data_IF_778463307360
#
_entry.id   IF_778463307360
#
_cell.length_a   1.000
_cell.length_b   1.000
_cell.length_c   1.000
_cell.angle_alpha   90.00
_cell.angle_beta   90.00
_cell.angle_gamma   90.00
#
_symmetry.space_group_name_H-M   'P 1'
#
loop_
_entity.id
_entity.type
_entity.pdbx_description
1 polymer ?
#
# COMPACT_ATOMS: atom_id res chain seq x y z
N UNK A 1 52.04 -10.72 54.16
CA UNK A 1 50.97 -11.14 52.80
C UNK A 1 50.23 -10.35 52.60
N UNK A 2 50.38 -9.82 50.42
CA UNK A 2 50.03 -9.18 50.31
C UNK A 2 48.90 -9.59 49.51
N UNK A 3 47.27 -9.75 49.61
CA UNK A 3 46.40 -10.14 48.56
C UNK A 3 46.35 -9.00 47.12
N UNK A 4 46.78 -9.90 46.12
CA UNK A 4 46.51 -9.08 44.77
C UNK A 4 45.03 -9.40 44.28
N UNK A 5 43.90 -8.17 44.46
CA UNK A 5 42.86 -8.72 43.88
C UNK A 5 42.67 -8.72 42.17
N UNK A 6 42.48 -9.56 41.57
CA UNK A 6 42.63 -9.28 40.25
C UNK A 6 40.66 -8.95 39.40
N UNK A 7 40.40 -8.09 39.65
CA UNK A 7 39.48 -7.31 39.05
C UNK A 7 39.29 -7.44 37.50
N UNK A 8 38.55 -8.68 37.14
CA UNK A 8 37.78 -8.91 35.69
C UNK A 8 36.93 -8.60 35.28
N UNK A 9 37.54 -7.84 34.14
CA UNK A 9 36.39 -6.47 33.50
C UNK A 9 35.74 -7.62 32.09
N UNK A 10 34.57 -7.87 32.54
CA UNK A 10 33.55 -8.58 31.50
C UNK A 10 33.18 -7.15 30.72
N UNK A 11 34.11 -7.48 29.71
CA UNK A 11 33.00 -6.29 28.11
C UNK A 11 31.75 -7.25 27.54
N UNK A 12 31.15 -6.73 28.33
CA UNK A 12 29.11 -6.97 27.70
C UNK A 12 29.22 -6.11 26.33
N UNK A 13 30.02 -7.35 25.14
CA UNK A 13 29.92 -6.74 23.75
C UNK A 13 28.36 -6.82 23.49
N UNK A 14 27.85 -5.71 23.80
CA UNK A 14 26.94 -4.91 23.10
C UNK A 14 26.33 -5.35 21.20
N UNK A 15 25.41 -6.37 21.17
CA UNK A 15 25.11 -6.84 19.59
C UNK A 15 24.53 -5.59 19.44
N UNK A 16 24.48 -4.82 18.74
CA UNK A 16 23.55 -3.43 18.40
C UNK A 16 22.89 -4.86 17.40
N UNK A 17 22.00 -5.14 17.88
CA UNK A 17 20.62 -5.21 16.96
C UNK A 17 20.50 -4.24 15.96
N UNK A 18 20.35 -4.44 14.42
CA UNK A 18 19.84 -3.34 13.68
C UNK A 18 18.62 -3.48 13.01
N UNK A 19 18.01 -2.31 13.48
CA UNK A 19 16.87 -2.11 13.41
C UNK A 19 16.39 -2.41 11.98
N UNK A 20 15.18 -3.43 11.94
CA UNK A 20 14.56 -3.47 10.81
C UNK A 20 14.34 -2.37 9.76
N UNK A 21 14.72 -2.41 8.64
CA UNK A 21 14.60 -1.27 7.42
C UNK A 21 13.49 -0.82 7.30
N UNK A 22 13.03 0.73 7.75
CA UNK A 22 12.16 1.76 7.89
C UNK A 22 11.25 1.09 6.84
N UNK A 23 9.92 0.96 6.89
CA UNK A 23 8.87 0.62 5.68
C UNK A 23 8.81 1.98 5.28
N UNK A 24 9.42 2.17 3.91
CA UNK A 24 8.85 3.60 3.25
C UNK A 24 9.00 3.25 1.41
N UNK A 25 8.27 3.73 1.14
CA UNK A 25 8.13 4.02 -0.59
C UNK A 25 9.79 3.84 -1.04
N UNK A 26 10.04 2.82 -2.36
CA UNK A 26 11.24 2.89 -2.86
C UNK A 26 11.18 4.58 -3.94
N UNK A 27 11.71 5.31 -3.43
CA UNK A 27 11.46 6.88 -4.27
C UNK A 27 12.79 6.75 -5.37
N UNK A 28 12.90 5.94 -5.54
CA UNK A 28 13.74 5.47 -7.35
C UNK A 28 12.67 5.43 -8.15
N UNK A 29 11.24 4.64 -8.18
CA UNK A 29 10.73 4.73 -8.75
C UNK A 29 9.58 5.44 -9.37
N UNK A 30 9.95 6.42 -10.57
CA UNK A 30 9.38 7.40 -10.74
C UNK A 30 8.09 7.30 -10.47
N UNK A 31 6.87 7.84 -10.38
CA UNK A 31 5.36 8.31 -9.93
C UNK A 31 4.88 9.06 -11.49
N UNK A 32 4.03 8.36 -12.97
CA UNK A 32 3.94 8.73 -13.92
C UNK A 32 3.40 10.07 -13.71
N UNK A 33 3.14 10.85 -15.07
CA UNK A 33 2.90 12.02 -14.38
C UNK A 33 1.10 12.15 -14.58
N UNK A 34 0.22 12.97 -13.62
CA UNK A 34 -1.10 12.90 -13.52
C UNK A 34 -1.11 13.57 -15.30
N UNK A 35 -2.10 13.22 -15.77
CA UNK A 35 -2.80 14.44 -17.46
C UNK A 35 -4.23 14.46 -16.90
N UNK A 36 -4.96 15.88 -16.96
CA UNK A 36 -6.16 15.85 -16.63
C UNK A 36 -6.70 16.27 -17.99
N UNK A 37 -7.69 15.83 -18.98
CA UNK A 37 -8.17 16.81 -19.74
C UNK A 37 -9.48 17.83 -19.84
N UNK A 38 -9.80 18.51 -20.68
CA UNK A 38 -10.23 19.97 -20.51
C UNK A 38 -11.40 20.15 -19.65
N UNK A 39 -12.10 18.81 -18.92
CA UNK A 39 -13.54 18.62 -18.26
C UNK A 39 -12.67 18.86 -16.55
N UNK A 40 -11.41 18.40 -16.56
CA UNK A 40 -10.46 18.05 -15.71
C UNK A 40 -10.72 16.42 -14.87
N UNK A 41 -11.29 15.85 -15.86
CA UNK A 41 -11.32 14.05 -15.60
C UNK A 41 -9.68 13.28 -16.06
N UNK A 42 -9.42 12.43 -15.23
CA UNK A 42 -7.99 11.36 -15.23
C UNK A 42 -7.90 10.88 -16.29
N UNK A 43 -6.57 11.16 -17.51
CA UNK A 43 -6.60 10.90 -18.59
C UNK A 43 -5.51 9.57 -18.18
N UNK A 44 -6.27 8.45 -18.37
CA UNK A 44 -5.70 6.92 -17.83
C UNK A 44 -5.03 6.04 -19.20
N UNK A 45 -4.31 6.00 -19.22
CA UNK A 45 -3.79 4.72 -20.49
C UNK A 45 -2.91 3.82 -19.53
N UNK A 46 -3.23 2.19 -20.32
CA UNK A 46 -2.67 1.54 -19.73
C UNK A 46 -1.34 1.43 -20.37
N UNK A 47 -0.57 0.34 -19.80
CA UNK A 47 1.05 -0.08 -20.20
C UNK A 47 0.94 -0.85 -21.24
N UNK A 48 1.54 -1.09 -22.08
CA UNK A 48 1.90 -2.16 -23.21
C UNK A 48 1.82 -3.09 -22.63
N UNK A 49 2.33 -3.87 -21.78
CA UNK A 49 2.36 -4.74 -20.80
C UNK A 49 1.33 -5.42 -19.92
N UNK A 50 0.12 -4.39 -19.76
CA UNK A 50 -0.65 -4.70 -18.75
C UNK A 50 -1.83 -5.81 -19.15
N UNK A 51 -1.84 -6.54 -18.20
CA UNK A 51 -2.50 -7.91 -18.39
C UNK A 51 -3.45 -8.34 -16.91
N UNK A 52 -4.32 -9.61 -17.44
CA UNK A 52 -5.12 -10.00 -16.47
C UNK A 52 -4.46 -11.03 -15.18
N UNK A 53 -2.75 -11.06 -15.70
CA UNK A 53 -2.13 -11.76 -14.48
C UNK A 53 -1.27 -11.01 -13.89
N UNK A 54 -1.49 -9.53 -13.68
CA UNK A 54 -1.18 -8.49 -13.38
C UNK A 54 -1.00 -8.72 -11.63
N UNK A 55 -1.94 -8.88 -11.19
CA UNK A 55 -2.04 -9.44 -9.18
C UNK A 55 -2.18 -10.93 -9.52
N UNK A 56 -1.47 -11.64 -10.35
CA UNK A 56 -1.49 -13.33 -9.74
C UNK A 56 -0.45 -13.43 -8.69
N UNK A 57 0.57 -12.67 -8.56
CA UNK A 57 1.33 -12.85 -7.48
C UNK A 57 0.66 -12.29 -6.26
N UNK A 58 -0.38 -11.87 -5.92
CA UNK A 58 -1.45 -11.86 -4.61
C UNK A 58 -2.28 -12.82 -4.03
N UNK A 59 -2.23 -13.85 -4.69
CA UNK A 59 -3.43 -15.24 -5.02
C UNK A 59 -2.64 -16.01 -3.32
N UNK A 60 -3.76 -16.30 -3.08
CA UNK A 60 -3.00 -17.12 -1.46
C UNK A 60 -3.40 -15.92 -0.31
N UNK A 61 -2.88 -16.19 0.83
CA UNK A 61 -2.72 -16.19 2.17
C UNK A 61 -1.54 -15.11 2.16
N UNK A 62 -1.63 -14.00 3.11
CA UNK A 62 -0.71 -12.91 3.33
C UNK A 62 -0.48 -12.28 4.82
N UNK A 63 0.65 -12.17 5.57
CA UNK A 63 0.93 -11.40 6.47
C UNK A 63 0.95 -9.88 6.23
N UNK A 64 0.48 -8.95 7.02
CA UNK A 64 0.99 -7.24 6.35
C UNK A 64 1.49 -6.75 7.50
N UNK A 65 2.64 -6.05 7.52
CA UNK A 65 2.71 -5.20 8.26
C UNK A 65 2.47 -3.40 7.21
N UNK A 66 2.16 -3.14 8.24
CA UNK A 66 0.78 -1.82 7.97
C UNK A 66 1.84 -0.20 8.49
N UNK A 67 2.13 1.21 7.67
CA UNK A 67 2.23 1.68 8.32
C UNK A 67 1.24 2.75 7.92
N UNK A 68 0.48 3.67 8.56
CA UNK A 68 -0.96 4.71 8.38
C UNK A 68 -0.40 6.05 8.89
N UNK A 69 -0.35 7.29 8.09
CA UNK A 69 0.14 8.43 8.31
C UNK A 69 -1.22 8.95 9.45
N UNK A 70 -0.53 9.35 10.25
CA UNK A 70 -1.52 9.59 11.71
C UNK A 70 -3.12 10.70 11.24
N UNK A 71 -2.06 11.63 10.64
CA UNK A 71 -3.28 12.92 9.37
C UNK A 71 -2.15 13.02 8.52
N UNK A 72 -3.26 13.29 7.07
CA UNK A 72 -3.02 13.39 5.85
C UNK A 72 -3.44 14.76 5.52
N UNK A 73 -1.98 15.00 4.66
CA UNK A 73 -1.97 16.59 4.07
C UNK A 73 -1.93 17.46 5.09
N UNK A 74 -1.29 17.46 6.35
CA UNK A 74 -1.14 18.38 7.60
C UNK A 74 -0.05 18.50 7.82
N UNK A 75 1.26 17.97 6.96
CA UNK A 75 2.88 18.24 7.22
C UNK A 75 2.83 17.38 8.28
N UNK A 76 1.99 16.08 8.98
CA UNK A 76 1.88 15.06 9.70
C UNK A 76 3.54 14.18 9.51
N UNK A 77 4.53 14.09 10.23
CA UNK A 77 5.48 12.97 10.70
C UNK A 77 5.23 12.08 11.32
N UNK A 78 3.96 11.76 12.24
CA UNK A 78 3.92 10.63 13.04
C UNK A 78 2.69 9.55 12.44
N UNK A 79 3.30 8.21 12.56
CA UNK A 79 3.01 6.79 12.15
C UNK A 79 2.72 6.30 12.69
N UNK A 80 1.51 5.45 12.54
CA UNK A 80 0.91 4.00 13.40
C UNK A 80 1.03 3.22 12.31
N UNK A 81 2.13 2.00 13.23
CA UNK A 81 2.20 0.67 12.64
C UNK A 81 1.24 -0.51 13.43
N UNK A 82 1.09 -1.64 12.28
CA UNK A 82 0.58 -2.59 12.79
C UNK A 82 0.27 -3.91 11.91
N UNK A 83 -0.46 -4.81 12.57
CA UNK A 83 0.18 -5.80 11.80
C UNK A 83 -1.99 -6.26 11.04
N UNK A 84 -1.95 -6.65 9.80
CA UNK A 84 -2.87 -7.29 9.28
C UNK A 84 -2.68 -8.46 8.59
N UNK A 85 -3.75 -9.14 7.98
CA UNK A 85 -3.59 -10.44 7.20
C UNK A 85 -4.86 -10.27 5.88
N UNK A 86 -4.28 -10.65 5.37
CA UNK A 86 -5.35 -10.58 3.37
C UNK A 86 -5.29 -11.69 2.88
N UNK A 87 -6.86 -12.23 2.51
CA UNK A 87 -6.79 -13.61 1.63
C UNK A 87 -7.17 -13.41 0.40
N UNK A 88 -6.26 -13.59 -0.81
CA UNK A 88 -6.85 -13.06 -2.22
C UNK A 88 -7.15 -14.01 -2.89
N UNK A 89 -8.00 -14.36 -3.84
CA UNK A 89 -8.24 -15.18 -4.89
C UNK A 89 -9.14 -14.59 -6.45
N UNK A 90 -8.60 -15.44 -7.41
CA UNK A 90 -8.86 -14.97 -8.70
C UNK A 90 -10.88 -15.38 -8.26
N UNK A 91 -11.26 -14.90 -9.37
CA UNK A 91 -12.65 -15.15 -9.54
C UNK A 91 -12.63 -14.63 -11.35
N UNK A 92 -14.24 -14.68 -11.92
CA UNK A 92 -14.43 -14.42 -13.23
C UNK A 92 -13.47 -14.50 -14.33
N UNK A 93 -13.11 -16.39 -14.30
CA UNK A 93 -12.33 -16.79 -15.13
C UNK A 93 -10.97 -16.37 -14.90
N UNK A 94 -10.23 -15.53 -14.05
CA UNK A 94 -8.99 -14.92 -14.14
C UNK A 94 -8.85 -13.50 -14.74
N UNK A 95 -10.16 -13.11 -15.01
CA UNK A 95 -10.34 -11.55 -15.39
C UNK A 95 -10.30 -10.20 -14.19
N UNK A 96 -10.72 -11.07 -12.90
CA UNK A 96 -10.76 -10.25 -11.69
C UNK A 96 -9.96 -10.98 -10.50
N UNK A 97 -9.85 -10.36 -9.44
CA UNK A 97 -9.60 -11.27 -8.22
C UNK A 97 -10.39 -10.19 -6.92
N UNK A 98 -10.51 -10.99 -5.84
CA UNK A 98 -11.32 -10.39 -4.57
C UNK A 98 -10.43 -10.83 -3.49
N UNK A 99 -9.73 -9.62 -2.67
CA UNK A 99 -9.33 -9.87 -1.29
C UNK A 99 -10.26 -9.42 -0.28
N UNK A 100 -9.24 -9.87 1.50
CA UNK A 100 -10.32 -9.82 1.94
C UNK A 100 -9.10 -9.78 2.64
N UNK A 101 -8.90 -8.34 3.63
CA UNK A 101 -8.31 -7.56 4.54
C UNK A 101 -8.86 -8.05 6.02
N UNK A 102 -8.08 -7.74 6.65
CA UNK A 102 -8.69 -8.30 8.15
C UNK A 102 -7.63 -7.62 9.54
N UNK A 103 -7.71 -6.77 9.85
CA UNK A 103 -7.02 -6.59 11.38
C UNK A 103 -7.88 -6.32 12.80
N UNK A 104 -7.48 -6.43 14.00
CA UNK A 104 -7.79 -5.89 15.32
C UNK A 104 -7.14 -4.85 15.71
N UNK A 105 -6.34 -4.11 14.93
CA UNK A 105 -4.87 -3.07 14.86
C UNK A 105 -5.86 -1.82 14.75
N UNK A 106 -6.20 -1.68 13.65
CA UNK A 106 -6.61 -0.85 12.79
C UNK A 106 -6.73 0.65 13.82
N UNK A 107 -5.87 1.84 13.23
CA UNK A 107 -5.51 3.10 14.29
C UNK A 107 -7.02 3.44 14.32
N UNK A 108 -7.52 3.90 15.71
CA UNK A 108 -8.62 4.60 16.09
C UNK A 108 -9.87 3.46 16.25
N UNK A 109 -9.45 2.10 15.77
CA UNK A 109 -10.67 0.93 16.01
C UNK A 109 -10.21 0.01 16.95
N UNK A 110 -8.81 0.05 17.37
CA UNK A 110 -8.23 -0.76 18.35
C UNK A 110 -8.94 -2.05 19.09
N UNK A 111 -8.20 -3.46 18.90
CA UNK A 111 -9.46 -4.59 19.67
C UNK A 111 -10.59 -4.67 18.55
N UNK A 112 -10.97 -3.65 17.87
CA UNK A 112 -12.19 -3.95 17.06
C UNK A 112 -11.62 -5.20 15.64
N UNK A 113 -13.02 -5.87 15.34
CA UNK A 113 -12.35 -6.79 14.12
C UNK A 113 -13.21 -5.51 12.95
N UNK A 114 -11.53 -5.22 12.36
CA UNK A 114 -12.14 -4.41 11.09
C UNK A 114 -11.59 -5.49 9.94
N UNK A 115 -12.39 -4.79 8.78
CA UNK A 115 -12.67 -5.64 7.56
C UNK A 115 -12.47 -4.97 6.64
N UNK A 116 -12.19 -5.12 5.39
CA UNK A 116 -12.09 -4.60 4.11
C UNK A 116 -12.04 -6.08 2.96
N UNK A 117 -12.28 -5.06 2.17
CA UNK A 117 -12.54 -6.26 0.38
C UNK A 117 -12.34 -5.36 -0.50
N UNK A 118 -11.01 -5.67 -1.15
CA UNK A 118 -10.72 -5.55 -2.84
C UNK A 118 -11.35 -5.84 -3.67
N UNK A 119 -11.97 -5.42 -4.30
CA UNK A 119 -12.53 -6.36 -5.92
C UNK A 119 -11.44 -5.42 -6.58
N UNK A 120 -10.82 -6.00 -8.00
CA UNK A 120 -10.06 -5.84 -9.06
C UNK A 120 -10.22 -6.20 -10.32
N UNK A 121 -10.65 -5.71 -11.18
CA UNK A 121 -11.69 -6.01 -12.13
C UNK A 121 -10.41 -5.29 -13.12
N UNK A 122 -10.40 -6.31 -14.16
CA UNK A 122 -9.12 -6.08 -15.45
C UNK A 122 -10.33 -5.62 -16.67
N UNK A 123 -10.22 -4.88 -17.66
CA UNK A 123 -10.80 -4.72 -18.77
C UNK A 123 -10.12 -4.78 -19.59
N UNK A 124 -10.48 -5.83 -20.83
CA UNK A 124 -9.30 -6.04 -21.47
C UNK A 124 -9.14 -5.38 -22.89
N UNK A 125 -9.94 -4.21 -23.05
CA UNK A 125 -10.52 -3.38 -23.71
C UNK A 125 -9.67 -2.43 -23.79
N UNK A 126 -9.47 -2.24 -22.59
CA UNK A 126 -8.36 -0.72 -22.10
C UNK A 126 -7.19 -0.92 -21.65
N UNK A 127 -7.11 -2.51 -21.30
CA UNK A 127 -5.85 -2.96 -20.41
C UNK A 127 -5.91 -2.40 -19.17
N UNK A 128 -6.76 -1.38 -18.92
CA UNK A 128 -6.31 -1.12 -16.84
C UNK A 128 -7.76 -2.07 -16.27
N UNK A 129 -6.89 -1.60 -15.35
CA UNK A 129 -7.53 -2.70 -13.75
C UNK A 129 -7.96 -1.12 -13.18
N UNK A 130 -9.44 -1.77 -12.95
CA UNK A 130 -10.29 -0.80 -11.53
C UNK A 130 -10.36 -1.56 -10.11
N UNK A 131 -9.74 -0.81 -9.56
CA UNK A 131 -9.46 -1.50 -7.90
C UNK A 131 -10.90 -0.46 -6.86
N UNK A 132 -11.62 -1.43 -6.40
CA UNK A 132 -13.00 -1.49 -5.88
C UNK A 132 -12.46 -1.50 -4.31
N UNK A 133 -12.73 -0.64 -3.60
CA UNK A 133 -12.42 -0.61 -1.66
C UNK A 133 -13.75 -0.65 -1.21
N UNK A 134 -13.67 -1.83 -0.25
CA UNK A 134 -15.51 -1.76 0.71
C UNK A 134 -14.71 -1.77 2.01
N UNK A 135 -14.77 -1.40 3.04
CA UNK A 135 -15.02 -1.45 4.37
C UNK A 135 -15.77 -1.39 5.18
N UNK A 136 -15.90 -2.59 6.40
CA UNK A 136 -16.69 -2.32 7.28
C UNK A 136 -17.84 -1.52 8.26
N UNK A 137 -16.76 -0.54 8.03
CA UNK A 137 -17.23 0.52 9.06
C UNK A 137 -17.86 2.01 8.23
N UNK A 138 -17.52 1.42 6.83
CA UNK A 138 -18.54 2.93 6.31
C UNK A 138 -19.57 1.33 5.39
N UNK A 139 -19.69 0.69 4.90
CA UNK A 139 -20.53 -0.07 4.50
C UNK A 139 -21.07 0.05 3.09
N UNK A 140 -20.21 1.18 2.10
CA UNK A 140 -20.04 1.66 0.95
C UNK A 140 -18.54 1.30 0.04
N UNK A 141 -19.41 1.32 -1.06
CA UNK A 141 -17.94 0.89 -2.54
C UNK A 141 -17.36 2.60 -2.47
N UNK A 142 -16.30 2.53 -2.68
CA UNK A 142 -16.07 3.41 -2.74
C UNK A 142 -14.96 3.57 -4.50
N UNK A 143 -15.30 5.04 -4.72
CA UNK A 143 -15.13 5.21 -6.30
C UNK A 143 -13.95 4.17 -6.78
N UNK A 144 -13.54 3.43 -7.60
CA UNK A 144 -12.38 2.66 -8.34
C UNK A 144 -11.16 3.69 -8.22
N UNK A 145 -9.93 3.50 -7.78
CA UNK A 145 -8.73 3.64 -8.28
C UNK A 145 -8.49 3.11 -9.46
N UNK A 146 -7.92 3.58 -10.63
CA UNK A 146 -7.61 2.81 -11.98
C UNK A 146 -5.98 3.26 -12.29
N UNK A 147 -6.22 2.10 -12.82
CA UNK A 147 -4.41 2.00 -13.67
C UNK A 147 -4.07 0.58 -14.14
N UNK A 148 -2.75 0.24 -14.41
CA UNK A 148 -2.02 -0.33 -15.05
C UNK A 148 -0.83 -1.09 -14.28
N UNK A 149 0.04 -2.22 -14.70
CA UNK A 149 0.97 -2.62 -14.68
C UNK A 149 2.05 -2.21 -15.44
N UNK A 150 3.42 -1.81 -14.85
CA UNK A 150 4.53 -1.56 -15.88
C UNK A 150 5.58 -2.42 -15.44
N UNK A 151 6.46 -3.23 -15.66
CA UNK A 151 7.64 -3.70 -14.92
C UNK A 151 7.91 -4.25 -13.76
N UNK A 152 6.31 -4.39 -13.24
CA UNK A 152 6.56 -5.37 -12.26
C UNK A 152 5.46 -4.14 -11.07
N UNK A 153 5.26 -2.97 -11.63
CA UNK A 153 4.99 -1.91 -10.91
C UNK A 153 4.26 -1.78 -11.29
N UNK A 154 2.65 -1.23 -10.53
CA UNK A 154 1.50 -0.92 -10.49
C UNK A 154 0.97 0.35 -9.96
N UNK A 155 0.56 1.38 -10.80
CA UNK A 155 0.06 3.07 -10.47
C UNK A 155 -1.21 2.92 -10.81
N UNK A 156 -1.89 3.31 -9.78
CA UNK A 156 -3.92 3.26 -9.99
C UNK A 156 -4.33 5.00 -9.30
N UNK A 157 -4.94 5.69 -10.00
CA UNK A 157 -4.69 6.88 -9.93
C UNK A 157 -6.54 7.18 -9.71
N UNK A 158 -7.12 8.01 -8.84
CA UNK A 158 -8.48 8.48 -8.65
C UNK A 158 -8.68 9.89 -8.15
N UNK A 159 -9.47 10.71 -8.33
CA UNK A 159 -10.26 11.45 -8.05
C UNK A 159 -11.05 11.44 -7.02
N UNK A 160 -10.76 12.46 -5.47
CA UNK A 160 -11.08 12.33 -4.33
C UNK A 160 -11.23 13.46 -3.84
N UNK A 161 -11.80 13.62 -2.19
CA UNK A 161 -11.72 14.55 -1.74
C UNK A 161 -11.32 14.32 -0.38
N UNK A 162 -11.09 15.24 0.17
CA UNK A 162 -10.55 15.14 1.96
C UNK A 162 -10.76 16.39 2.34
N UNK A 163 -11.76 16.54 3.52
CA UNK A 163 -12.22 17.50 4.23
C UNK A 163 -12.71 18.44 3.22
N UNK A 164 -13.51 18.36 2.47
CA UNK A 164 -14.07 19.04 1.06
C UNK A 164 -12.81 19.53 0.02
N UNK A 165 -11.73 19.25 0.33
CA UNK A 165 -10.76 19.71 -0.45
C UNK A 165 -10.45 18.35 -1.51
N UNK A 166 -10.80 19.11 -3.34
CA UNK A 166 -10.35 17.86 -4.09
C UNK A 166 -8.77 17.67 -4.05
N UNK A 167 -8.88 16.32 -3.86
CA UNK A 167 -7.74 15.29 -4.01
C UNK A 167 -7.32 14.40 -5.16
N UNK A 168 -6.26 13.91 -5.73
CA UNK A 168 -6.16 12.93 -6.71
C UNK A 168 -5.00 11.76 -5.25
N UNK A 169 -5.77 10.20 -5.57
CA UNK A 169 -5.47 9.49 -4.91
C UNK A 169 -4.59 8.88 -5.74
N UNK A 170 -3.28 8.42 -5.48
CA UNK A 170 -2.74 7.09 -6.33
C UNK A 170 -2.49 5.65 -5.11
N UNK A 171 -2.18 4.65 -5.88
CA UNK A 171 -2.17 3.80 -5.08
C UNK A 171 -0.70 3.05 -6.06
N UNK A 172 0.27 2.40 -5.45
CA UNK A 172 1.35 2.21 -6.00
C UNK A 172 1.44 0.59 -5.49
N UNK A 173 2.11 -0.22 -6.75
CA UNK A 173 1.68 -1.85 -6.06
C UNK A 173 3.60 -1.69 -6.28
N UNK A 174 4.53 -2.35 -6.07
CA UNK A 174 5.82 -2.50 -6.21
C UNK A 174 6.16 -4.22 -5.78
N UNK A 175 5.77 -4.75 -6.92
CA UNK A 175 5.82 -6.52 -7.00
C UNK A 175 6.94 -7.03 -7.89
N UNK A 176 7.79 -6.00 -7.93
CA UNK A 176 8.93 -6.78 -8.54
C UNK A 176 9.94 -7.60 -7.33
N UNK A 177 9.25 -8.27 -6.51
CA UNK A 177 9.92 -8.89 -5.55
C UNK A 177 8.65 -9.75 -5.32
N UNK A 178 7.90 -10.42 -5.74
CA UNK A 178 6.67 -11.32 -5.63
C UNK A 178 6.24 -11.79 -4.53
N UNK A 179 7.48 -12.07 -3.48
CA UNK A 179 7.72 -13.11 -2.34
C UNK A 179 7.25 -11.50 -1.29
N UNK A 180 7.50 -10.77 -1.52
CA UNK A 180 7.69 -9.41 -0.47
C UNK A 180 6.93 -8.18 -1.69
N UNK A 181 5.98 -7.95 -2.01
CA UNK A 181 5.16 -6.78 -2.50
C UNK A 181 4.85 -5.89 -1.58
N UNK A 182 4.53 -4.57 -2.23
CA UNK A 182 4.59 -3.36 -0.61
C UNK A 182 4.07 -2.61 -1.54
N UNK A 183 2.52 -2.61 -1.17
CA UNK A 183 1.86 -1.89 -1.56
C UNK A 183 1.75 -0.03 -0.89
N UNK A 184 1.29 1.24 -1.64
CA UNK A 184 1.69 2.27 -1.11
C UNK A 184 0.12 2.90 -1.68
N UNK A 185 -0.25 4.20 -0.38
CA UNK A 185 -1.32 5.15 -0.95
C UNK A 185 -0.52 6.26 -1.00
N UNK A 186 -0.61 7.38 -1.72
CA UNK A 186 -0.61 8.47 -1.26
C UNK A 186 -1.42 9.80 -2.28
N UNK A 187 -1.56 10.62 -1.62
CA UNK A 187 -2.00 11.70 -1.86
C UNK A 187 -1.90 13.22 -2.25
N UNK A 188 -2.39 13.88 -3.45
CA UNK A 188 -1.59 15.27 -4.06
C UNK A 188 -2.76 15.91 -3.83
N UNK A 189 -2.67 17.04 -3.07
CA UNK A 189 -3.79 18.38 -3.40
C UNK A 189 -3.34 19.07 -4.59
N UNK A 190 -2.47 19.14 -5.48
CA UNK A 190 -1.95 19.85 -6.66
C UNK A 190 -1.89 19.35 -7.98
N UNK A 191 -2.97 18.44 -7.83
CA UNK A 191 -2.96 17.63 -9.05
C UNK A 191 -2.14 16.98 -9.72
N UNK A 192 -1.49 16.27 -8.90
CA UNK A 192 -0.58 15.18 -9.22
C UNK A 192 1.10 15.84 -9.04
N UNK A 193 1.36 16.95 -8.98
CA UNK A 193 3.05 17.64 -9.23
C UNK A 193 3.43 17.64 -7.70
N UNK A 194 2.90 17.11 -6.61
CA UNK A 194 3.34 16.72 -5.49
C UNK A 194 3.02 15.84 -4.72
N UNK A 195 2.98 14.42 -3.85
CA UNK A 195 2.46 14.16 -3.67
C UNK A 195 2.90 13.10 -2.10
N UNK A 196 2.20 13.43 -1.26
CA UNK A 196 2.17 12.29 0.28
C UNK A 196 1.72 11.13 0.31
N UNK A 197 2.80 10.43 0.67
CA UNK A 197 2.90 8.80 1.01
C UNK A 197 1.94 8.92 2.51
N UNK A 198 1.08 8.23 2.47
CA UNK A 198 0.28 8.42 3.89
C UNK A 198 0.04 6.87 4.05
N UNK A 199 -0.21 5.79 3.80
CA UNK A 199 -0.44 4.52 3.98
C UNK A 199 0.74 3.30 2.96
N UNK A 200 1.43 2.39 3.46
CA UNK A 200 1.89 1.22 3.59
C UNK A 200 1.71 -0.04 3.84
N UNK A 201 1.94 -0.92 3.04
CA UNK A 201 2.06 -2.37 3.90
C UNK A 201 3.23 -3.13 2.88
N UNK A 202 3.78 -4.01 3.71
CA UNK A 202 4.48 -4.84 2.96
C UNK A 202 3.80 -6.35 2.88
N UNK A 203 4.08 -7.03 2.00
CA UNK A 203 2.86 -8.57 2.46
C UNK A 203 4.21 -9.55 2.09
N UNK A 204 4.04 -10.49 2.88
CA UNK A 204 5.09 -11.94 3.48
C UNK A 204 4.16 -13.27 3.40
N UNK A 205 4.30 -13.85 2.65
CA UNK A 205 3.46 -15.35 3.10
C UNK A 205 3.68 -15.69 4.44
N UNK A 206 2.58 -16.05 4.84
CA UNK A 206 2.35 -16.84 6.82
C UNK A 206 3.30 -17.70 7.08
#
# INVERSE_FOLDING_TARGET
MKYLSLIIMFAICRVALAQPPELKPDDSIPIPKVTLNDKGDLVLKAAPTSSASDFDFLVGKWKMHNRHLNKRLENCQEWTEFESSDENSKILTGNADMDTYSTREFPGQEGKLFEGLTLRLFDPKTRLWSLYWIASNTGTIDPPVVGSFENGVGHFFAKDTLKDKPIIVMFRWDARNQERPVWGQAFSADKGKTWEWNFFNVSVRP
#
